data_IF_891293451020
#
_entry.id   IF_891293451020
#
_cell.length_a   1.000
_cell.length_b   1.000
_cell.length_c   1.000
_cell.angle_alpha   90.00
_cell.angle_beta   90.00
_cell.angle_gamma   90.00
#
_symmetry.space_group_name_H-M   'P 1'
#
loop_
_entity.id
_entity.type
_entity.pdbx_description
1 polymer ?
#
# COMPACT_ATOMS: atom_id res chain seq x y z
N UNK A 1 -10.35 -10.73 -1.61
CA UNK A 1 -10.38 -8.87 -2.53
C UNK A 1 -10.47 -7.66 -2.26
N UNK A 2 -10.48 -6.70 -3.07
CA UNK A 2 -10.74 -5.24 -3.17
C UNK A 2 -11.19 -4.25 -4.21
N UNK A 3 -12.09 -4.07 -4.24
CA UNK A 3 -12.26 -3.22 -5.27
C UNK A 3 -13.09 -2.04 -5.78
N UNK A 4 -13.17 -1.30 -6.56
CA UNK A 4 -13.54 -0.11 -7.08
C UNK A 4 -14.70 0.27 -6.24
N UNK A 5 -15.56 -0.06 -5.51
CA UNK A 5 -16.71 0.12 -4.75
C UNK A 5 -15.95 0.32 -3.14
N UNK A 6 -14.54 0.51 -2.82
CA UNK A 6 -14.04 0.23 -1.48
C UNK A 6 -14.13 -0.41 -0.52
N UNK A 7 -14.56 -2.08 -1.38
CA UNK A 7 -15.08 -2.95 -0.20
C UNK A 7 -13.70 -3.81 -0.28
N UNK A 8 -13.37 -4.07 1.31
CA UNK A 8 -12.71 -5.36 1.16
C UNK A 8 -13.19 -6.39 1.35
N UNK A 9 -13.17 -7.47 0.83
CA UNK A 9 -13.76 -8.77 1.60
C UNK A 9 -12.71 -10.05 1.90
N UNK A 10 -13.24 -11.09 2.54
CA UNK A 10 -11.98 -12.50 2.61
C UNK A 10 -13.46 -13.22 2.28
N UNK A 11 -13.09 -14.15 1.20
CA UNK A 11 -13.34 -15.61 0.98
C UNK A 11 -13.14 -16.77 2.24
N UNK A 12 -13.74 -17.57 2.22
CA UNK A 12 -13.26 -19.00 2.85
C UNK A 12 -13.27 -19.87 1.69
N UNK A 13 -12.45 -20.27 1.16
CA UNK A 13 -12.26 -21.92 0.30
C UNK A 13 -11.95 -23.01 0.92
N UNK A 14 -12.40 -23.54 0.83
CA UNK A 14 -13.02 -25.01 0.95
C UNK A 14 -11.80 -25.70 0.56
N UNK A 15 -11.27 -27.15 1.17
CA UNK A 15 -10.22 -27.93 0.60
C UNK A 15 -10.55 -28.28 -1.13
N UNK A 16 -12.39 -28.13 -1.19
CA UNK A 16 -12.49 -28.50 -3.06
C UNK A 16 -12.81 -27.37 -3.59
N UNK A 17 -12.09 -26.42 -3.13
CA UNK A 17 -12.16 -25.05 -3.56
C UNK A 17 -13.72 -24.27 -4.19
N UNK A 18 -14.64 -24.74 -3.53
CA UNK A 18 -16.11 -24.01 -3.49
C UNK A 18 -15.75 -23.09 -2.27
N UNK A 19 -16.26 -21.86 -2.58
CA UNK A 19 -16.53 -20.71 -1.83
C UNK A 19 -17.63 -21.04 -0.79
N UNK A 20 -17.03 -21.17 0.70
CA UNK A 20 -18.39 -21.34 1.39
C UNK A 20 -18.93 -20.05 1.56
N UNK A 21 -18.30 -18.81 1.89
CA UNK A 21 -18.44 -17.59 2.62
C UNK A 21 -17.90 -16.53 2.19
N UNK A 22 -18.19 -15.40 2.01
CA UNK A 22 -17.93 -14.03 1.98
C UNK A 22 -18.36 -12.85 2.76
N UNK A 23 -16.80 -12.76 3.51
CA UNK A 23 -17.21 -11.80 4.24
C UNK A 23 -16.77 -10.18 4.54
N UNK A 24 -17.16 -9.38 4.13
CA UNK A 24 -16.51 -7.72 4.29
C UNK A 24 -16.20 -7.33 5.49
N UNK A 25 -14.63 -7.04 5.39
CA UNK A 25 -14.05 -6.89 6.73
C UNK A 25 -13.35 -5.29 6.57
N UNK A 26 -13.54 -4.69 5.80
CA UNK A 26 -12.97 -3.16 5.89
C UNK A 26 -14.09 -2.67 4.35
N UNK A 27 -14.22 -1.20 4.49
CA UNK A 27 -14.76 -0.55 3.78
C UNK A 27 -14.30 0.74 3.47
N UNK A 28 -13.45 1.64 2.41
CA UNK A 28 -12.72 2.65 2.00
C UNK A 28 -14.12 3.41 1.74
N UNK A 29 -13.76 4.46 1.92
CA UNK A 29 -14.68 5.81 0.91
C UNK A 29 -14.60 6.37 -0.28
N UNK A 30 -13.32 5.57 -0.72
CA UNK A 30 -12.97 5.55 -2.24
C UNK A 30 -12.50 3.79 -2.84
N UNK A 31 -11.94 4.01 -4.08
CA UNK A 31 -11.76 2.49 -4.61
C UNK A 31 -10.59 1.95 -3.88
N UNK A 32 -10.44 0.61 -3.57
CA UNK A 32 -9.48 0.16 -2.82
C UNK A 32 -8.64 -0.89 -4.36
N UNK A 33 -7.32 -0.35 -4.18
CA UNK A 33 -6.62 -0.94 -5.61
C UNK A 33 -5.49 -2.35 -5.39
N UNK A 34 -4.91 -2.48 -3.95
CA UNK A 34 -3.93 -3.42 -3.69
C UNK A 34 -4.25 -3.67 -2.54
N UNK A 35 -3.83 -5.32 -2.04
CA UNK A 35 -4.24 -5.49 -0.47
C UNK A 35 -2.19 -5.77 -0.36
N UNK A 36 -1.55 -5.83 0.91
CA UNK A 36 -0.83 -6.21 1.03
C UNK A 36 -0.58 -7.47 2.57
N UNK A 37 0.07 -8.63 1.77
CA UNK A 37 0.06 -9.69 2.99
C UNK A 37 1.45 -9.13 3.58
N UNK A 38 0.76 -9.60 5.03
CA UNK A 38 2.31 -10.24 5.87
C UNK A 38 2.83 -11.46 5.87
N UNK A 39 3.96 -11.42 5.45
CA UNK A 39 4.35 -12.89 5.12
C UNK A 39 4.30 -14.06 5.77
N UNK A 40 4.29 -13.36 7.44
CA UNK A 40 4.51 -14.22 8.82
C UNK A 40 3.11 -14.42 8.90
N UNK A 41 2.14 -13.73 8.56
CA UNK A 41 0.22 -14.24 8.97
C UNK A 41 -0.19 -14.19 8.29
N UNK A 42 -0.90 -15.26 8.24
CA UNK A 42 -2.26 -15.67 7.46
C UNK A 42 -3.54 -15.04 7.48
N UNK A 43 -3.25 -14.15 8.97
CA UNK A 43 -4.60 -13.50 8.91
C UNK A 43 -4.83 -12.29 9.42
N UNK A 44 -3.24 -11.73 8.86
CA UNK A 44 -3.18 -9.97 8.93
C UNK A 44 -2.92 -9.49 7.56
N UNK A 45 -3.16 -8.62 7.03
CA UNK A 45 -3.13 -7.82 6.36
C UNK A 45 -3.14 -6.44 6.19
N UNK A 46 -2.94 -5.66 5.14
CA UNK A 46 -2.86 -4.14 5.01
C UNK A 46 -3.74 -4.33 3.94
N UNK A 47 -5.05 -3.20 3.70
CA UNK A 47 -5.35 -2.66 2.41
C UNK A 47 -5.28 -0.89 2.59
N UNK A 48 -5.10 -0.66 1.40
CA UNK A 48 -5.00 0.62 0.93
C UNK A 48 -6.05 1.42 0.15
N UNK A 49 -6.48 2.73 0.22
CA UNK A 49 -7.30 2.96 -0.75
C UNK A 49 -7.62 4.99 -0.90
N UNK A 50 -8.23 4.98 -2.19
CA UNK A 50 -8.36 6.44 -2.90
C UNK A 50 -8.51 7.38 -1.18
N UNK A 51 -9.41 7.29 -0.60
CA UNK A 51 -9.92 8.22 0.79
C UNK A 51 -8.21 8.43 1.38
N UNK A 52 -7.37 7.92 0.53
CA UNK A 52 -6.13 8.33 1.44
C UNK A 52 -5.41 7.40 2.82
N UNK A 53 -6.55 6.39 3.11
CA UNK A 53 -6.37 5.21 4.30
C UNK A 53 -6.04 3.96 4.13
N UNK A 54 -5.02 3.73 4.97
CA UNK A 54 -4.23 2.67 5.09
C UNK A 54 -5.17 1.85 6.27
N UNK A 55 -6.17 0.56 6.26
CA UNK A 55 -6.44 0.11 7.21
C UNK A 55 -5.74 -1.39 7.40
N UNK A 56 -4.73 -1.67 8.69
CA UNK A 56 -4.56 -2.99 9.22
C UNK A 56 -6.16 -4.21 9.54
N UNK A 57 -5.56 -5.00 8.80
CA UNK A 57 -7.06 -5.99 9.05
C UNK A 57 -6.14 -7.25 9.73
N UNK A 58 -6.97 -7.28 10.74
CA UNK A 58 -6.52 -8.49 11.72
C UNK A 58 -8.05 -9.64 11.52
N UNK A 59 -7.75 -11.06 10.91
CA UNK A 59 -9.34 -11.81 11.00
C UNK A 59 -9.01 -12.07 12.13
N UNK A 60 -9.14 -12.25 13.11
CA UNK A 60 -9.18 -13.16 14.66
C UNK A 60 -9.78 -12.29 15.31
N UNK A 61 -9.91 -10.82 14.98
CA UNK A 61 -10.75 -9.79 16.03
C UNK A 61 -12.10 -9.80 15.55
N UNK A 62 -13.04 -9.32 16.45
CA UNK A 62 -14.21 -9.24 16.06
C UNK A 62 -15.10 -7.94 15.56
N UNK A 63 -13.71 -7.17 15.38
CA UNK A 63 -13.83 -6.24 14.49
C UNK A 63 -12.50 -5.97 13.70
N UNK A 64 -12.38 -6.75 12.00
CA UNK A 64 -11.40 -6.59 11.75
C UNK A 64 -10.59 -5.83 11.56
N UNK A 65 -10.70 -4.87 10.71
CA UNK A 65 -10.22 -3.55 10.08
C UNK A 65 -9.97 -2.48 11.44
N UNK A 66 -9.15 -1.94 11.70
CA UNK A 66 -8.61 -0.59 12.76
C UNK A 66 -7.78 0.22 11.46
N UNK A 67 -8.20 1.39 11.49
CA UNK A 67 -7.45 2.68 11.10
C UNK A 67 -6.03 2.49 10.95
N UNK A 68 -5.00 2.07 10.34
CA UNK A 68 -3.42 2.40 10.72
C UNK A 68 -3.15 3.80 10.34
N UNK A 69 -3.21 4.40 9.33
CA UNK A 69 -3.07 6.24 8.76
C UNK A 69 -3.61 6.15 7.89
N UNK A 70 -4.02 8.08 7.90
CA UNK A 70 -4.15 8.58 6.91
C UNK A 70 -2.72 9.32 5.96
N UNK A 71 -2.65 8.89 4.55
CA UNK A 71 -1.81 9.43 4.03
C UNK A 71 -2.04 10.77 3.72
N UNK A 72 -0.93 11.66 3.93
CA UNK A 72 -1.14 13.32 3.90
C UNK A 72 0.13 13.64 3.07
N UNK A 73 -0.21 14.71 2.60
CA UNK A 73 0.73 15.97 1.92
C UNK A 73 0.59 17.32 2.26
N UNK A 74 1.38 17.69 3.36
CA UNK A 74 1.26 19.30 3.71
C UNK A 74 -0.60 19.61 3.86
N UNK A 75 -1.35 19.00 4.58
CA UNK A 75 -2.50 18.56 4.79
C UNK A 75 -3.36 17.52 3.72
N UNK A 76 -2.93 18.09 3.07
CA UNK A 76 -3.57 17.54 2.13
C UNK A 76 -4.00 15.75 1.89
N UNK A 77 -5.21 15.26 1.70
CA UNK A 77 -5.24 13.83 1.55
C UNK A 77 -4.37 13.34 0.59
N UNK A 78 -3.56 11.76 0.16
CA UNK A 78 -2.87 11.73 -1.35
C UNK A 78 -3.64 9.97 -1.18
N UNK A 79 -4.67 9.76 -2.46
CA UNK A 79 -5.44 8.44 -2.50
C UNK A 79 -4.67 7.90 -2.90
N UNK A 80 -4.59 6.42 -2.08
CA UNK A 80 -3.83 5.52 -2.58
C UNK A 80 -3.99 4.51 -3.98
N UNK A 81 -2.98 4.24 -4.46
CA UNK A 81 -2.86 3.08 -5.43
C UNK A 81 -2.20 1.93 -5.54
N UNK A 82 -1.63 1.65 -4.56
CA UNK A 82 -0.63 0.53 -4.28
C UNK A 82 -0.15 1.03 -2.97
N UNK A 83 0.25 -0.15 -2.15
CA UNK A 83 0.92 -0.83 -0.85
C UNK A 83 1.17 -2.33 -1.19
N UNK A 84 2.29 -2.20 -0.32
CA UNK A 84 3.30 -3.42 0.11
C UNK A 84 3.91 -3.62 1.09
N UNK A 85 4.08 -4.52 2.08
CA UNK A 85 4.90 -4.72 3.33
C UNK A 85 6.31 -5.24 2.59
N UNK A 86 6.79 -4.77 3.26
CA UNK A 86 8.41 -4.99 3.05
C UNK A 86 8.75 -6.43 3.72
N UNK A 87 9.45 -7.41 2.81
CA UNK A 87 9.28 -8.84 3.12
C UNK A 87 10.95 -8.70 4.36
N UNK A 88 11.49 -7.78 3.84
CA UNK A 88 12.83 -8.30 5.18
C UNK A 88 12.45 -7.45 6.19
N UNK A 89 11.52 -6.46 6.66
CA UNK A 89 10.81 -6.12 7.68
C UNK A 89 9.49 -6.05 7.34
N UNK A 90 8.68 -7.04 8.25
CA UNK A 90 6.82 -6.66 8.25
C UNK A 90 6.48 -5.79 9.16
N UNK A 91 7.07 -5.00 9.70
CA UNK A 91 6.74 -3.58 10.50
C UNK A 91 6.63 -2.56 9.55
N UNK A 92 7.85 -2.37 8.20
CA UNK A 92 7.84 -1.77 7.25
C UNK A 92 6.83 -2.04 5.82
N UNK A 93 5.98 -1.31 5.26
CA UNK A 93 5.25 -0.84 4.53
C UNK A 93 5.39 0.42 3.54
N UNK A 94 5.43 0.40 2.22
CA UNK A 94 5.19 1.15 1.29
C UNK A 94 4.09 1.54 0.53
N UNK A 95 3.66 3.07 0.54
CA UNK A 95 2.44 3.00 -0.58
C UNK A 95 2.82 4.34 -1.57
N UNK A 96 2.40 4.30 -2.21
CA UNK A 96 2.10 5.46 -3.51
C UNK A 96 0.70 5.23 -4.15
N UNK A 97 0.57 6.40 -4.96
CA UNK A 97 -0.66 7.09 -5.10
C UNK A 97 -0.96 8.02 -6.28
N UNK A 98 -1.45 8.98 -5.89
CA UNK A 98 -2.00 10.23 -6.47
C UNK A 98 -1.13 11.56 -6.27
N UNK A 99 0.30 11.10 -6.18
CA UNK A 99 1.32 11.85 -6.31
C UNK A 99 2.69 11.30 -6.81
N UNK A 100 4.07 12.03 -7.49
CA UNK A 100 4.73 11.27 -7.87
C UNK A 100 6.02 10.37 -6.26
N UNK A 101 5.14 10.64 -5.23
CA UNK A 101 5.70 10.23 -3.83
C UNK A 101 6.17 8.76 -3.67
N UNK A 102 6.43 8.10 -3.38
CA UNK A 102 6.62 6.78 -2.84
C UNK A 102 6.99 6.95 -1.04
N UNK A 103 5.91 6.40 -0.23
CA UNK A 103 6.02 6.95 1.54
C UNK A 103 6.38 5.21 2.21
N UNK A 104 7.56 5.03 2.91
CA UNK A 104 7.39 3.88 3.44
C UNK A 104 7.43 4.80 4.86
N UNK A 105 6.46 3.62 5.59
CA UNK A 105 6.32 3.62 6.96
C UNK A 105 6.55 2.49 7.94
N UNK A 106 7.00 2.68 9.41
CA UNK A 106 7.13 1.51 10.18
C UNK A 106 5.90 1.34 11.13
N UNK A 107 4.56 0.73 11.03
CA UNK A 107 3.73 0.58 11.70
C UNK A 107 3.94 0.97 13.29
N UNK A 108 5.02 0.54 13.98
CA UNK A 108 4.96 0.87 15.68
C UNK A 108 5.72 2.43 15.61
N UNK A 109 5.85 3.35 14.50
CA UNK A 109 6.58 4.57 14.87
C UNK A 109 5.55 5.93 14.29
N UNK A 110 4.25 5.23 13.53
CA UNK A 110 2.88 6.08 13.01
C UNK A 110 2.95 7.24 14.05
N UNK A 111 3.15 8.66 13.70
CA UNK A 111 2.30 9.40 14.70
C UNK A 111 1.96 10.51 14.16
N UNK A 112 1.20 10.95 13.76
CA UNK A 112 0.24 12.23 12.95
C UNK A 112 1.11 13.49 13.09
N UNK A 113 1.92 13.59 14.03
CA UNK A 113 2.43 14.88 14.76
C UNK A 113 3.51 14.92 14.05
N UNK A 114 4.44 13.94 13.62
CA UNK A 114 5.82 13.83 13.62
C UNK A 114 5.61 13.36 11.93
N UNK A 115 5.76 14.06 10.79
CA UNK A 115 5.63 13.84 9.54
C UNK A 115 4.55 13.08 9.42
N UNK A 116 3.76 13.49 9.93
CA UNK A 116 2.51 12.61 9.57
C UNK A 116 2.90 11.13 9.49
N UNK A 117 4.19 10.01 10.39
CA UNK A 117 4.42 8.75 10.86
C UNK A 117 5.15 8.62 9.56
N UNK A 118 5.76 9.21 8.57
CA UNK A 118 6.53 9.22 7.43
C UNK A 118 7.72 8.54 7.15
N UNK A 119 8.40 7.79 7.87
CA UNK A 119 9.80 6.99 7.42
C UNK A 119 10.83 7.38 6.97
N UNK A 120 10.16 7.12 5.68
CA UNK A 120 11.25 7.69 4.42
C UNK A 120 10.08 8.03 3.53
N UNK A 121 10.44 9.06 2.76
CA UNK A 121 9.65 9.82 1.19
C UNK A 121 10.76 9.57 0.15
N UNK A 122 10.35 9.25 -0.51
CA UNK A 122 11.32 9.22 -2.28
C UNK A 122 10.50 9.64 -3.39
N UNK A 123 11.02 10.14 -4.14
CA UNK A 123 10.33 10.92 -5.38
C UNK A 123 11.71 10.40 -6.98
N UNK A 124 11.22 9.80 -7.73
CA UNK A 124 12.55 9.65 -8.63
C UNK A 124 13.51 10.99 -8.78
N UNK A 125 13.92 11.62 -9.55
CA UNK A 125 14.81 12.59 -9.56
C UNK A 125 14.32 12.71 -10.95
N UNK A 126 13.88 12.16 -11.96
CA UNK A 126 13.32 12.47 -13.35
C UNK A 126 12.05 13.26 -12.86
N UNK A 127 11.00 13.05 -11.96
CA UNK A 127 9.99 13.12 -11.19
C UNK A 127 10.16 14.84 -10.94
N UNK A 128 11.18 14.57 -10.24
CA UNK A 128 11.31 15.98 -8.94
C UNK A 128 11.32 17.41 -10.07
N UNK A 129 11.56 17.21 -11.54
CA UNK A 129 12.14 18.29 -12.36
C UNK A 129 10.62 18.45 -13.56
N UNK A 130 9.91 17.53 -13.48
CA UNK A 130 8.88 17.44 -14.62
C UNK A 130 8.19 18.56 -13.73
N UNK A 131 6.97 19.29 -14.98
CA UNK A 131 6.58 19.49 -14.92
C UNK A 131 4.93 19.33 -14.49
N UNK A 132 5.02 17.85 -14.98
CA UNK A 132 4.03 16.84 -15.26
C UNK A 132 3.88 16.41 -13.84
N UNK A 133 3.09 15.95 -12.76
CA UNK A 133 2.67 15.30 -11.69
C UNK A 133 2.50 13.83 -11.61
N UNK A 134 3.40 13.29 -12.03
CA UNK A 134 3.01 11.74 -12.34
C UNK A 134 2.35 11.00 -11.12
N UNK A 135 1.89 9.73 -10.89
CA UNK A 135 1.18 8.87 -10.23
C UNK A 135 1.67 8.02 -10.00
N UNK A 136 2.35 7.45 -8.95
CA UNK A 136 2.73 6.30 -8.33
C UNK A 136 1.47 4.89 -8.55
N UNK A 137 1.49 4.17 -9.43
CA UNK A 137 0.04 3.34 -10.05
C UNK A 137 0.92 1.84 -9.19
N UNK A 138 1.99 1.31 -8.87
CA UNK A 138 2.10 0.66 -8.58
C UNK A 138 3.23 0.73 -7.92
N UNK A 139 3.63 -0.40 -6.62
CA UNK A 139 4.91 -0.47 -6.10
C UNK A 139 4.93 -2.32 -6.01
N UNK A 140 6.60 -2.35 -5.49
CA UNK A 140 6.96 -4.03 -5.18
C UNK A 140 8.15 -3.79 -4.34
N UNK A 141 8.57 -4.78 -3.45
CA UNK A 141 9.94 -4.61 -2.53
C UNK A 141 10.39 -5.95 -3.53
N UNK A 142 11.69 -6.30 -3.54
CA UNK A 142 12.05 -7.05 -4.35
C UNK A 142 13.25 -8.09 -2.95
N UNK A 143 12.44 -9.47 -2.99
CA UNK A 143 13.07 -10.31 -1.61
C UNK A 143 14.48 -10.26 -1.69
N UNK A 144 15.30 -10.02 -2.48
CA UNK A 144 16.97 -10.20 -2.66
C UNK A 144 18.03 -9.41 -2.93
N UNK A 145 17.40 -8.00 -3.00
CA UNK A 145 17.76 -6.76 -3.24
C UNK A 145 18.85 -6.71 -4.23
N UNK A 146 18.43 -7.46 -5.56
CA UNK A 146 19.21 -7.49 -6.85
C UNK A 146 17.99 -7.97 -7.81
N UNK A 147 16.97 -6.95 -8.24
CA UNK A 147 16.35 -6.73 -9.14
C UNK A 147 17.16 -6.57 -10.09
N UNK A 148 16.94 -7.32 -11.51
CA UNK A 148 17.45 -7.01 -12.71
C UNK A 148 16.83 -5.68 -13.12
N UNK A 149 17.48 -5.23 -14.61
CA UNK A 149 16.61 -3.61 -15.08
C UNK A 149 15.64 -4.52 -15.85
N UNK A 150 14.44 -3.84 -15.88
CA UNK A 150 13.43 -3.61 -16.97
C UNK A 150 13.37 -2.60 -17.29
N UNK A 151 13.35 -2.61 -18.76
CA UNK A 151 13.40 -1.37 -19.65
C UNK A 151 12.57 -0.10 -19.39
N UNK A 152 13.33 1.37 -19.65
CA UNK A 152 13.36 2.43 -18.88
C UNK A 152 12.59 3.41 -19.83
N UNK A 153 11.32 3.70 -19.04
CA UNK A 153 11.07 5.43 -19.48
C UNK A 153 9.83 5.87 -18.45
N UNK A 154 9.35 4.46 -17.38
CA UNK A 154 8.17 4.57 -16.72
C UNK A 154 8.54 4.07 -15.63
N UNK A 155 9.99 3.71 -14.43
CA UNK A 155 9.80 3.03 -13.45
C UNK A 155 10.80 3.77 -12.68
N UNK A 156 11.06 3.84 -11.63
CA UNK A 156 12.08 4.67 -10.32
C UNK A 156 12.35 3.15 -9.11
N UNK A 157 13.07 3.56 -8.89
CA UNK A 157 14.24 2.26 -7.82
C UNK A 157 14.91 3.20 -6.95
N UNK A 158 14.19 2.44 -5.71
CA UNK A 158 14.30 2.67 -4.31
C UNK A 158 15.52 1.11 -3.85
N UNK A 159 16.52 1.28 -3.18
CA UNK A 159 17.36 -0.01 -2.86
C UNK A 159 15.90 -0.77 -2.24
N UNK A 160 16.11 -2.44 -2.67
CA UNK A 160 14.81 -3.32 -2.29
C UNK A 160 13.79 -3.04 -2.76
N UNK A 161 13.18 -2.03 -3.85
CA UNK A 161 12.03 -1.64 -4.22
C UNK A 161 11.67 -1.16 -5.35
N UNK A 162 10.72 -1.46 -6.40
CA UNK A 162 10.90 -1.15 -7.67
C UNK A 162 9.48 -0.43 -7.55
N UNK A 163 9.17 0.28 -8.43
CA UNK A 163 7.85 1.35 -9.11
C UNK A 163 7.72 1.70 -10.30
N UNK A 164 6.17 1.99 -10.48
CA UNK A 164 5.75 2.25 -11.81
C UNK A 164 5.21 3.56 -11.60
N UNK A 165 5.36 4.68 -12.65
CA UNK A 165 4.40 6.04 -12.71
C UNK A 165 3.69 5.87 -13.88
N UNK A 166 2.58 6.48 -13.85
CA UNK A 166 1.34 7.38 -15.14
C UNK A 166 1.62 8.97 -14.72
N UNK A 167 1.45 9.39 -15.88
CA UNK A 167 1.28 10.93 -16.19
C UNK A 167 -0.16 11.17 -15.43
#
# INVERSE_FOLDING_TARGET
>A
MCARDGQVRVAELSATQCCKNTKRVAQHKGASHKLALEPDSPCTFLSAGEDAVVFTIDLRQDRPASRLVVTKEKEKKIGLYTIYVNPANTYQFAVGGRDQFVRIYDQRKINENENNGVLKKFCPHHLVTSEAKANITCLVYSHDGTGERPPASRQGRLKGMSFFCAP
#
